data_IF_775639039732
#
_entry.id   IF_775639039732
#
_cell.length_a   1.000
_cell.length_b   1.000
_cell.length_c   1.000
_cell.angle_alpha   90.00
_cell.angle_beta   90.00
_cell.angle_gamma   90.00
#
_symmetry.space_group_name_H-M   'P 1'
#
loop_
_entity.id
_entity.type
_entity.pdbx_description
1 polymer ?
#
# COMPACT_ATOMS: atom_id res chain seq x y z
N UNK A 1 -4.86 16.81 -9.48
CA UNK A 1 -4.63 15.48 -8.56
C UNK A 1 -3.42 14.89 -8.87
N UNK A 2 -2.47 14.75 -7.69
CA UNK A 2 -1.24 13.90 -8.29
C UNK A 2 -1.66 12.79 -8.83
N UNK A 3 -1.05 12.55 -10.21
CA UNK A 3 -1.29 11.00 -10.66
C UNK A 3 -0.47 10.30 -10.20
N UNK A 4 -1.28 9.18 -9.42
CA UNK A 4 -0.63 8.17 -8.92
C UNK A 4 -0.12 6.98 -9.27
N UNK A 5 1.29 6.46 -9.75
CA UNK A 5 1.03 5.55 -10.25
C UNK A 5 1.01 4.32 -9.57
N UNK A 6 0.00 3.67 -10.70
CA UNK A 6 -0.93 1.97 -10.46
C UNK A 6 -0.32 1.13 -9.68
N UNK A 7 1.25 1.36 -10.09
CA UNK A 7 2.51 0.59 -9.06
C UNK A 7 2.16 0.77 -7.77
N UNK A 8 1.92 2.10 -7.04
CA UNK A 8 2.02 2.47 -5.87
C UNK A 8 0.97 1.67 -4.86
N UNK A 9 -0.38 2.12 -6.13
CA UNK A 9 -1.99 1.66 -5.42
C UNK A 9 -1.76 0.19 -5.13
N UNK A 10 -0.91 -0.95 -6.16
CA UNK A 10 -1.09 -2.08 -6.02
C UNK A 10 -0.34 -2.34 -4.95
N UNK A 11 1.08 -1.81 -4.61
CA UNK A 11 1.50 -2.11 -3.60
C UNK A 11 1.12 -1.88 -1.89
N UNK A 12 0.34 -0.46 -1.99
CA UNK A 12 -0.72 -0.33 -0.53
C UNK A 12 -1.95 -1.36 -0.94
N UNK A 13 -2.31 -1.99 -1.69
CA UNK A 13 -3.51 -2.69 -2.03
C UNK A 13 -2.76 -3.89 -1.06
N UNK A 14 -1.31 -4.90 -1.80
CA UNK A 14 -0.80 -6.03 -1.22
C UNK A 14 -0.61 -5.85 0.24
N UNK A 15 0.18 -4.55 0.60
CA UNK A 15 0.07 -4.63 1.90
C UNK A 15 -1.28 -4.18 3.09
N UNK A 16 -2.43 -3.50 2.43
CA UNK A 16 -3.09 -3.98 3.51
C UNK A 16 -4.13 -5.14 3.25
N UNK A 17 -3.98 -6.08 2.08
CA UNK A 17 -4.93 -7.22 1.95
C UNK A 17 -3.46 -8.33 3.00
N UNK A 18 -2.08 -8.57 2.58
CA UNK A 18 -1.49 -9.18 3.77
C UNK A 18 -1.41 -8.99 5.17
N UNK A 19 -1.97 -7.67 5.45
CA UNK A 19 -2.83 -7.02 7.22
C UNK A 19 -3.63 -7.52 7.41
N UNK A 20 -4.60 -7.56 6.90
CA UNK A 20 -5.87 -8.17 7.10
C UNK A 20 -6.16 -9.75 6.92
N UNK A 21 -5.20 -10.59 6.19
CA UNK A 21 -4.51 -11.76 6.77
C UNK A 21 -3.76 -12.06 8.11
N UNK A 22 -3.59 -11.13 8.51
CA UNK A 22 -2.61 -11.61 10.27
C UNK A 22 -4.47 -11.32 10.85
N UNK A 23 -5.25 -10.73 10.99
CA UNK A 23 -6.33 -10.99 11.41
C UNK A 23 -7.03 -12.51 11.74
N UNK A 24 -6.78 -13.11 12.78
CA UNK A 24 -7.37 -14.23 13.02
C UNK A 24 -5.67 -15.38 13.32
N UNK A 25 -4.42 -14.93 12.34
CA UNK A 25 -3.57 -15.56 12.42
C UNK A 25 -2.74 -15.66 14.04
N UNK A 26 -2.31 -16.55 14.46
CA UNK A 26 -1.77 -16.57 16.08
C UNK A 26 -0.69 -17.19 16.00
N UNK A 27 0.37 -17.08 16.67
CA UNK A 27 1.84 -17.73 16.31
C UNK A 27 2.48 -17.92 15.03
N UNK A 28 3.23 -18.82 14.81
CA UNK A 28 4.06 -19.34 13.70
C UNK A 28 3.71 -18.48 12.17
N UNK A 29 2.49 -19.14 12.15
CA UNK A 29 1.36 -18.54 10.99
C UNK A 29 1.15 -16.63 10.88
N UNK A 30 1.18 -16.76 12.58
CA UNK A 30 1.30 -14.69 12.41
C UNK A 30 2.82 -14.35 12.04
N UNK A 31 4.00 -14.74 12.50
CA UNK A 31 4.69 -14.73 12.08
C UNK A 31 5.35 -14.75 10.86
N UNK A 32 5.33 -15.66 10.25
CA UNK A 32 5.24 -15.84 8.27
C UNK A 32 4.46 -14.90 7.84
N UNK A 33 3.31 -14.26 8.05
CA UNK A 33 2.09 -13.71 7.37
C UNK A 33 2.94 -12.00 7.97
N UNK A 34 3.43 -11.79 9.23
CA UNK A 34 3.97 -10.97 9.27
C UNK A 34 4.99 -10.01 8.37
N UNK A 35 6.07 -11.09 8.23
CA UNK A 35 7.32 -10.69 7.65
C UNK A 35 6.89 -10.52 5.95
N UNK A 36 6.00 -11.37 6.19
CA UNK A 36 5.42 -10.93 4.10
C UNK A 36 4.67 -9.42 4.29
N UNK A 37 3.77 -9.05 5.26
CA UNK A 37 3.76 -7.93 5.25
C UNK A 37 4.83 -6.73 5.41
N UNK A 38 5.59 -7.23 6.11
CA UNK A 38 6.87 -6.00 6.45
C UNK A 38 7.59 -6.10 4.72
N UNK A 39 7.47 -7.18 4.58
CA UNK A 39 8.32 -6.99 2.67
C UNK A 39 7.71 -6.23 1.96
N UNK A 40 6.24 -6.38 1.62
CA UNK A 40 5.31 -5.42 1.16
C UNK A 40 4.98 -3.53 1.35
N UNK A 41 5.41 -3.68 2.85
CA UNK A 41 4.95 -2.53 3.27
C UNK A 41 6.76 -1.94 2.97
N UNK A 42 7.91 -2.56 2.80
CA UNK A 42 9.40 -2.10 2.57
C UNK A 42 9.04 -1.96 1.08
N UNK A 43 8.87 -2.41 0.31
CA UNK A 43 8.51 -2.12 -0.82
C UNK A 43 7.42 -0.63 -1.33
N UNK A 44 6.76 -1.00 -0.82
CA UNK A 44 6.14 0.78 -0.59
C UNK A 44 6.82 1.62 -0.42
N UNK A 45 7.25 1.63 0.82
CA UNK A 45 7.98 2.32 1.30
C UNK A 45 9.03 2.98 0.20
N UNK A 46 9.86 2.16 0.01
CA UNK A 46 10.70 2.48 -0.77
C UNK A 46 10.34 3.48 -2.37
N UNK A 47 9.35 2.89 -2.79
CA UNK A 47 8.67 3.22 -3.78
C UNK A 47 8.48 4.71 -3.96
N UNK A 48 7.11 4.41 -2.65
CA UNK A 48 7.12 6.49 -2.15
C UNK A 48 8.19 6.77 -1.86
N UNK A 49 9.30 6.40 -1.99
CA UNK A 49 10.59 7.59 -1.25
C UNK A 49 11.24 7.89 -2.99
N UNK A 50 11.14 6.98 -3.62
CA UNK A 50 11.59 7.05 -4.94
C UNK A 50 10.77 8.42 -5.72
N UNK A 51 9.21 7.73 -5.85
CA UNK A 51 8.43 8.67 -6.11
C UNK A 51 8.74 9.89 -5.60
N UNK A 52 8.44 10.27 -4.81
CA UNK A 52 8.42 11.64 -3.62
C UNK A 52 10.02 12.90 -4.25
N UNK A 53 10.84 11.79 -3.99
CA UNK A 53 12.42 12.53 -4.82
C UNK A 53 12.29 12.60 -6.07
N UNK A 54 11.32 11.89 -6.82
CA UNK A 54 11.73 12.26 -8.27
C UNK A 54 10.64 13.61 -9.10
N UNK A 55 9.20 13.78 -7.91
CA UNK A 55 7.96 14.54 -8.26
C UNK A 55 8.49 16.06 -7.16
N UNK A 56 9.75 15.70 -6.45
CA UNK A 56 9.63 17.00 -5.07
C UNK A 56 8.66 16.86 -3.83
N UNK A 57 7.97 16.02 -4.11
CA UNK A 57 7.06 15.90 -3.10
C UNK A 57 7.27 15.33 -1.52
N UNK A 58 6.38 15.50 -0.78
CA UNK A 58 6.60 14.94 0.50
C UNK A 58 6.63 13.02 0.68
N UNK A 59 7.32 13.03 0.89
CA UNK A 59 6.96 11.13 1.41
C UNK A 59 5.54 10.95 2.11
N UNK A 60 5.37 11.61 2.67
CA UNK A 60 4.10 11.69 3.72
C UNK A 60 3.03 11.98 2.84
N UNK A 61 2.49 13.10 1.78
CA UNK A 61 1.96 13.38 0.98
C UNK A 61 1.37 12.53 -0.03
N UNK A 62 2.83 11.63 -0.69
CA UNK A 62 2.81 10.65 -1.74
C UNK A 62 1.70 9.30 -0.90
N UNK A 63 2.29 8.74 0.22
CA UNK A 63 1.39 8.11 1.06
C UNK A 63 0.19 8.27 1.60
N UNK A 64 -0.56 9.42 1.32
CA UNK A 64 -1.45 9.80 1.57
C UNK A 64 -2.55 10.24 0.22
N UNK A 65 -1.55 10.33 -1.16
CA UNK A 65 -2.67 10.09 -1.76
C UNK A 65 -2.80 8.99 -2.50
N UNK A 66 -1.49 7.77 -2.30
CA UNK A 66 -1.84 6.74 -2.33
C UNK A 66 -2.49 5.67 -1.94
N UNK A 67 -2.70 6.22 -0.16
CA UNK A 67 -4.25 5.63 -0.05
C UNK A 67 -5.60 6.13 -0.72
N UNK A 68 -5.64 7.26 -0.54
CA UNK A 68 -6.53 7.97 -1.46
C UNK A 68 -7.05 7.78 -2.63
N UNK A 69 -5.91 7.22 -3.64
CA UNK A 69 -6.31 6.83 -4.81
C UNK A 69 -6.44 4.83 -4.39
N UNK A 70 -6.29 4.28 -3.36
CA UNK A 70 -6.88 2.76 -3.10
C UNK A 70 -8.29 2.85 -2.52
N UNK A 71 -8.46 3.82 -1.79
CA UNK A 71 -10.03 3.99 -1.27
C UNK A 71 -10.92 4.46 -2.42
N UNK A 72 -10.37 5.27 -3.58
CA UNK A 72 -11.31 5.64 -4.78
C UNK A 72 -11.56 3.91 -5.65
N UNK A 73 -9.81 3.32 -6.07
CA UNK A 73 -10.04 2.21 -6.24
C UNK A 73 -10.89 1.24 -5.66
N UNK A 74 -11.14 1.26 -4.89
CA UNK A 74 -12.19 0.42 -3.90
C UNK A 74 -13.48 0.67 -3.95
N UNK A 75 -13.80 1.80 -3.71
CA UNK A 75 -15.44 2.65 -4.11
C UNK A 75 -15.82 2.77 -5.49
N UNK A 76 -15.03 2.34 -5.93
CA UNK A 76 -15.06 2.22 -7.74
C UNK A 76 -15.41 0.95 -8.18
N UNK A 77 -15.92 -0.27 -7.44
CA UNK A 77 -16.72 -1.60 -7.81
C UNK A 77 -18.09 -0.84 -8.68
N UNK A 78 -17.68 -0.72 -9.98
CA UNK A 78 -18.78 -0.44 -10.92
C UNK A 78 -20.36 -0.74 -9.84
N UNK A 79 -20.82 0.52 -10.10
CA UNK A 79 -22.54 0.12 -10.31
C UNK A 79 -22.79 -0.26 -11.24
N UNK A 80 -22.73 -1.47 -11.42
CA UNK A 80 -24.15 -2.12 -12.51
C UNK A 80 -25.54 -2.09 -12.50
#
# INVERSE_FOLDING_TARGET
MADIPDGLIELERAAEEARARLAGLTGDQYDAQERRWCEAAGALRAAVTEYAEATGSSRQDVERAVRRALHCAQEDPAVE
#
